data_IF_075824952121
#
_entry.id   IF_075824952121
#
_cell.length_a   1.000
_cell.length_b   1.000
_cell.length_c   1.000
_cell.angle_alpha   90.00
_cell.angle_beta   90.00
_cell.angle_gamma   90.00
#
_symmetry.space_group_name_H-M   'P 1'
#
loop_
_entity.id
_entity.type
_entity.pdbx_description
1 polymer ?
#
# COMPACT_ATOMS: atom_id res chain seq x y z
N UNK A 1 -6.08 -10.71 15.45
CA UNK A 1 -6.60 -11.87 14.35
C UNK A 1 -6.56 -11.63 13.01
N UNK A 2 -5.68 -12.50 12.00
CA UNK A 2 -5.82 -12.15 10.68
C UNK A 2 -6.76 -13.10 10.43
N UNK A 3 -7.41 -12.14 8.90
CA UNK A 3 -8.55 -13.02 8.07
C UNK A 3 -7.91 -13.40 6.92
N UNK A 4 -8.50 -14.37 6.09
CA UNK A 4 -8.46 -14.70 4.87
C UNK A 4 -9.55 -14.86 4.16
N UNK A 5 -9.92 -14.82 3.09
CA UNK A 5 -11.55 -14.80 2.72
C UNK A 5 -11.50 -15.60 1.60
N UNK A 6 -11.90 -16.42 1.13
CA UNK A 6 -11.93 -17.41 0.23
C UNK A 6 -12.84 -18.31 -0.38
N UNK A 7 -13.84 -18.20 -1.78
CA UNK A 7 -14.87 -19.07 -1.40
C UNK A 7 -16.01 -19.20 -0.55
N UNK A 8 -16.24 -17.83 -0.57
CA UNK A 8 -17.39 -17.14 0.92
C UNK A 8 -17.67 -17.97 1.94
N UNK A 9 -15.68 -18.37 2.10
CA UNK A 9 -15.29 -18.90 3.15
C UNK A 9 -14.19 -18.16 4.36
N UNK A 10 -14.50 -17.57 5.69
CA UNK A 10 -13.52 -16.79 6.00
C UNK A 10 -13.06 -17.33 6.92
N UNK A 11 -11.04 -17.63 7.02
CA UNK A 11 -10.49 -18.32 7.22
C UNK A 11 -9.88 -17.40 8.31
N UNK A 12 -9.39 -18.00 10.10
CA UNK A 12 -8.13 -17.53 10.91
C UNK A 12 -6.81 -17.64 10.13
N UNK A 13 -6.13 -17.10 8.99
CA UNK A 13 -5.07 -16.28 8.53
C UNK A 13 -4.06 -16.27 9.25
N UNK A 14 -4.22 -15.78 10.65
CA UNK A 14 -3.01 -15.32 11.86
C UNK A 14 -3.63 -15.37 12.75
N UNK A 15 -3.25 -16.21 13.67
CA UNK A 15 -3.54 -16.03 15.41
C UNK A 15 -1.87 -14.85 15.99
N UNK A 16 -2.98 -13.54 16.49
CA UNK A 16 -2.29 -12.71 17.20
C UNK A 16 -2.76 -12.52 18.24
N UNK A 17 -3.02 -13.17 19.02
CA UNK A 17 -3.51 -13.48 20.45
C UNK A 17 -2.43 -14.46 21.23
N UNK A 18 -2.34 -14.66 22.88
CA UNK A 18 -1.64 -15.49 23.31
C UNK A 18 -2.18 -16.90 23.64
N UNK A 19 -3.90 -16.97 23.30
CA UNK A 19 -4.70 -18.57 23.37
C UNK A 19 -3.75 -19.00 21.77
N UNK A 20 -2.87 -19.96 22.03
CA UNK A 20 -2.41 -20.83 21.51
C UNK A 20 -3.35 -21.99 20.67
N UNK A 21 -4.71 -22.25 21.27
CA UNK A 21 -5.49 -22.67 20.73
C UNK A 21 -6.44 -22.32 19.73
N UNK A 22 -6.58 -21.32 19.78
CA UNK A 22 -7.04 -20.41 18.18
C UNK A 22 -5.83 -20.90 16.72
N UNK A 23 -6.26 -21.82 16.34
CA UNK A 23 -5.69 -22.44 15.04
C UNK A 23 -5.52 -21.94 13.83
N UNK A 24 -4.55 -21.18 13.05
CA UNK A 24 -4.47 -20.63 11.45
C UNK A 24 -5.39 -21.81 10.79
N UNK A 25 -5.99 -21.44 10.03
CA UNK A 25 -6.87 -22.24 8.75
C UNK A 25 -7.94 -22.64 9.33
N UNK A 26 -8.09 -22.78 10.90
CA UNK A 26 -9.83 -22.72 11.19
C UNK A 26 -10.45 -21.86 10.64
N UNK A 27 -11.54 -22.39 9.94
CA UNK A 27 -13.07 -21.96 9.27
C UNK A 27 -13.38 -20.99 10.24
N UNK A 28 -14.17 -19.62 10.39
CA UNK A 28 -14.62 -18.90 11.31
C UNK A 28 -16.00 -18.90 10.42
N UNK A 29 -16.89 -19.52 11.71
CA UNK A 29 -18.24 -19.98 11.20
C UNK A 29 -19.18 -18.44 11.95
N UNK A 30 -18.61 -18.18 12.84
CA UNK A 30 -19.91 -16.71 13.64
C UNK A 30 -18.76 -16.04 14.42
N UNK A 31 -18.67 -14.82 14.77
CA UNK A 31 -18.46 -13.99 15.82
C UNK A 31 -20.09 -13.36 16.40
N UNK A 32 -19.47 -13.57 17.42
CA UNK A 32 -21.17 -13.39 18.29
C UNK A 32 -22.02 -13.41 17.42
N UNK A 33 -22.84 -14.98 17.24
CA UNK A 33 -23.76 -15.26 16.19
C UNK A 33 -23.92 -14.67 15.03
N UNK A 34 -23.13 -13.72 14.34
CA UNK A 34 -22.90 -12.65 13.20
C UNK A 34 -22.30 -13.98 12.38
N UNK A 35 -22.55 -14.72 11.21
CA UNK A 35 -21.78 -14.84 10.11
C UNK A 35 -21.30 -14.38 9.21
N UNK A 36 -20.19 -14.61 8.53
CA UNK A 36 -19.19 -13.67 7.79
C UNK A 36 -19.75 -13.27 6.52
N UNK A 37 -20.68 -14.46 5.77
CA UNK A 37 -21.04 -14.10 4.87
C UNK A 37 -22.34 -12.82 4.50
N UNK A 38 -23.08 -12.93 6.12
CA UNK A 38 -23.99 -11.98 6.20
C UNK A 38 -23.45 -10.60 6.01
N UNK A 39 -22.41 -10.46 6.59
CA UNK A 39 -21.15 -9.18 6.53
C UNK A 39 -20.66 -9.00 4.85
N UNK A 40 -20.35 -10.09 4.10
CA UNK A 40 -20.25 -9.81 2.92
C UNK A 40 -21.39 -8.89 2.01
N UNK A 41 -22.35 -10.07 1.74
CA UNK A 41 -23.86 -9.51 1.51
C UNK A 41 -23.78 -8.13 1.64
N UNK A 42 -23.95 -7.94 2.86
CA UNK A 42 -24.43 -6.50 3.45
C UNK A 42 -23.28 -5.45 2.92
N UNK A 43 -22.00 -5.86 3.04
CA UNK A 43 -21.46 -4.72 3.35
C UNK A 43 -20.54 -4.76 1.59
N UNK A 44 -20.33 -5.37 0.65
CA UNK A 44 -20.07 -5.73 -0.42
C UNK A 44 -20.45 -4.86 -1.48
N UNK A 45 -21.49 -4.36 -1.33
CA UNK A 45 -22.30 -2.88 -2.39
C UNK A 45 -21.65 -1.66 -1.57
N UNK A 46 -20.90 -1.82 -0.53
CA UNK A 46 -20.59 -0.03 0.08
C UNK A 46 -19.13 -0.23 -0.65
N UNK A 47 -18.34 -0.85 -1.14
CA UNK A 47 -17.03 -0.43 -1.90
C UNK A 47 -17.11 -1.08 -3.38
N UNK A 48 -16.63 -0.56 -3.93
CA UNK A 48 -15.55 -0.68 -5.26
C UNK A 48 -14.62 -1.14 -5.76
N UNK A 49 -14.46 -1.87 -6.79
CA UNK A 49 -13.15 -1.93 -7.35
C UNK A 49 -12.43 -0.98 -8.42
N UNK A 50 -12.11 -1.08 -9.24
CA UNK A 50 -11.68 -0.43 -10.54
C UNK A 50 -12.37 -0.87 -11.56
N UNK A 51 -12.89 -0.33 -12.10
CA UNK A 51 -13.58 -1.63 -13.49
C UNK A 51 -14.86 -2.74 -12.98
N UNK A 52 -14.18 -3.96 -14.04
CA UNK A 52 -14.25 -5.06 -14.08
C UNK A 52 -13.67 -6.24 -12.79
N UNK A 53 -12.96 -5.45 -12.26
CA UNK A 53 -11.51 -6.07 -11.35
C UNK A 53 -12.85 -7.24 -9.98
N UNK A 54 -12.25 -8.23 -10.05
CA UNK A 54 -12.91 -8.71 -8.81
C UNK A 54 -11.88 -9.20 -7.88
N UNK A 55 -10.39 -8.82 -8.50
CA UNK A 55 -9.39 -9.39 -7.28
C UNK A 55 -8.86 -8.57 -5.94
N UNK A 56 -9.28 -7.25 -6.15
CA UNK A 56 -9.45 -6.44 -5.16
C UNK A 56 -10.35 -6.68 -3.68
N UNK A 57 -11.87 -6.87 -3.95
CA UNK A 57 -12.78 -7.50 -4.16
C UNK A 57 -12.64 -7.61 -2.24
N UNK A 58 -12.01 -8.93 -2.51
CA UNK A 58 -11.48 -10.13 -1.24
C UNK A 58 -10.77 -9.94 -0.40
N UNK A 59 -9.79 -9.18 -0.65
CA UNK A 59 -8.80 -8.29 -0.60
C UNK A 59 -9.45 -6.75 0.74
N UNK A 60 -10.38 -6.47 -0.35
CA UNK A 60 -11.07 -5.14 0.64
C UNK A 60 -11.89 -5.44 1.62
N UNK A 61 -12.56 -6.65 1.47
CA UNK A 61 -13.65 -7.28 2.64
C UNK A 61 -12.36 -7.77 3.97
N UNK A 62 -11.52 -8.76 3.68
CA UNK A 62 -10.89 -9.17 4.98
C UNK A 62 -9.91 -7.95 5.39
N UNK A 63 -9.59 -6.73 5.04
CA UNK A 63 -9.46 -5.40 5.32
C UNK A 63 -10.24 -4.89 6.55
N UNK A 64 -11.38 -4.81 5.66
CA UNK A 64 -12.83 -3.94 6.39
C UNK A 64 -13.50 -4.71 7.71
N UNK A 65 -13.23 -6.17 7.60
CA UNK A 65 -13.77 -6.91 8.43
C UNK A 65 -13.75 -6.35 9.68
N UNK A 66 -12.85 -6.42 10.43
CA UNK A 66 -12.89 -5.57 11.85
C UNK A 66 -13.79 -4.47 12.26
N UNK A 67 -13.69 -3.03 10.81
CA UNK A 67 -14.70 -2.14 11.00
C UNK A 67 -16.67 -2.70 11.08
N UNK A 68 -16.43 -3.77 9.83
CA UNK A 68 -18.12 -4.22 9.93
C UNK A 68 -18.36 -4.78 11.26
N UNK A 69 -17.33 -5.88 11.37
CA UNK A 69 -18.00 -6.16 13.15
C UNK A 69 -18.20 -4.65 14.30
N UNK A 70 -17.44 -3.93 13.78
CA UNK A 70 -17.81 -2.89 14.83
C UNK A 70 -19.21 -1.98 14.66
N UNK A 71 -18.95 -2.21 13.68
CA UNK A 71 -20.42 -1.43 12.87
C UNK A 71 -21.63 -2.12 13.26
N UNK A 72 -22.03 -3.33 13.18
CA UNK A 72 -23.01 -4.24 14.37
C UNK A 72 -23.35 -4.44 15.11
N UNK A 73 -22.00 -4.45 15.88
CA UNK A 73 -21.86 -5.33 17.50
C UNK A 73 -21.15 -3.79 18.03
N UNK A 74 -20.84 -2.48 17.70
CA UNK A 74 -20.50 -1.66 18.72
C UNK A 74 -18.88 -2.00 19.13
N UNK A 75 -18.47 -1.50 20.34
CA UNK A 75 -16.98 -1.85 20.43
C UNK A 75 -17.17 -2.82 21.89
N UNK A 76 -16.60 -3.41 21.09
CA UNK A 76 -16.83 -4.89 22.43
C UNK A 76 -15.24 -4.99 23.10
N UNK A 77 -14.87 -5.32 24.47
CA UNK A 77 -13.68 -5.74 25.21
C UNK A 77 -13.42 -7.12 24.74
N UNK A 78 -14.29 -8.12 24.44
CA UNK A 78 -14.55 -9.74 24.10
C UNK A 78 -15.30 -9.76 23.38
N UNK A 79 -14.80 -10.82 22.66
CA UNK A 79 -15.79 -11.64 21.09
C UNK A 79 -15.71 -13.04 21.24
N UNK A 80 -16.83 -13.52 21.57
CA UNK A 80 -16.90 -15.15 21.20
C UNK A 80 -17.06 -15.63 19.68
N UNK A 81 -15.85 -16.00 19.43
CA UNK A 81 -15.96 -16.89 17.84
C UNK A 81 -16.07 -18.37 17.67
N UNK A 82 -16.85 -18.71 16.84
CA UNK A 82 -16.99 -19.86 16.47
C UNK A 82 -16.27 -20.54 15.34
N UNK A 83 -15.82 -21.55 15.42
CA UNK A 83 -14.87 -22.06 14.63
C UNK A 83 -14.66 -23.16 14.12
N UNK A 84 -14.76 -24.22 12.81
CA UNK A 84 -14.80 -25.21 12.12
C UNK A 84 -12.99 -25.42 12.07
N UNK A 85 -12.80 -27.03 12.02
CA UNK A 85 -11.32 -27.59 11.68
C UNK A 85 -11.55 -28.64 11.41
N UNK A 86 -11.68 -29.17 10.32
CA UNK A 86 -12.00 -30.65 10.21
C UNK A 86 -13.27 -30.62 10.28
N UNK A 87 -13.58 -31.62 11.01
CA UNK A 87 -15.62 -32.69 10.89
C UNK A 87 -15.30 -31.62 12.73
N UNK A 88 -14.43 -30.83 12.93
CA UNK A 88 -14.95 -30.60 14.60
C UNK A 88 -15.53 -28.85 14.86
N UNK A 89 -15.92 -28.45 15.70
CA UNK A 89 -16.14 -27.14 15.64
C UNK A 89 -15.80 -26.91 17.14
N UNK A 90 -15.28 -25.66 17.60
CA UNK A 90 -15.01 -25.13 18.78
C UNK A 90 -14.93 -23.98 19.01
N UNK A 91 -15.29 -23.35 20.03
CA UNK A 91 -15.56 -21.96 20.61
C UNK A 91 -14.60 -21.20 21.30
N UNK A 92 -14.35 -19.87 21.28
CA UNK A 92 -12.73 -19.03 21.88
C UNK A 92 -13.67 -18.10 22.18
N UNK A 93 -13.28 -17.47 23.13
CA UNK A 93 -13.82 -15.82 23.87
C UNK A 93 -12.52 -15.02 23.34
N UNK A 94 -12.43 -14.67 22.50
CA UNK A 94 -11.22 -13.32 22.16
C UNK A 94 -11.37 -11.91 22.83
N UNK A 95 -10.55 -12.00 23.87
CA UNK A 95 -10.17 -10.60 24.61
C UNK A 95 -9.32 -9.60 23.93
N UNK A 96 -9.91 -8.22 24.21
CA UNK A 96 -9.27 -7.27 23.87
C UNK A 96 -7.79 -7.10 24.61
N UNK A 97 -6.94 -6.56 24.02
CA UNK A 97 -5.68 -6.24 24.95
C UNK A 97 -5.89 -4.70 24.96
N UNK A 98 -4.95 -4.16 26.44
CA UNK A 98 -4.72 -2.66 26.70
C UNK A 98 -3.02 -2.90 26.89
N UNK A 99 -1.82 -2.71 26.16
CA UNK A 99 -0.68 -2.65 26.32
C UNK A 99 -0.95 -1.99 27.63
N UNK A 100 -0.22 -2.14 28.51
CA UNK A 100 0.07 -1.67 29.68
C UNK A 100 0.97 -0.42 29.25
N UNK A 101 0.33 0.84 29.21
CA UNK A 101 1.16 2.32 29.37
C UNK A 101 2.34 1.99 30.56
N UNK A 102 3.20 1.94 30.12
CA UNK A 102 4.07 2.28 30.93
C UNK A 102 4.11 3.53 31.56
N UNK A 103 3.31 3.81 32.44
CA UNK A 103 3.98 4.96 33.77
C UNK A 103 4.42 5.01 34.08
N UNK A 104 5.51 6.08 33.42
CA UNK A 104 6.99 6.17 34.03
C UNK A 104 6.93 7.24 35.00
N UNK A 105 6.69 6.57 36.07
CA UNK A 105 6.40 7.39 37.72
C UNK A 105 7.54 8.12 37.98
N UNK A 106 7.82 9.16 37.43
CA UNK A 106 9.01 10.50 37.73
C UNK A 106 8.98 9.88 39.56
N UNK A 107 9.50 9.27 39.64
CA UNK A 107 10.05 9.18 41.57
C UNK A 107 11.38 9.68 41.18
N UNK A 108 11.63 10.85 41.67
CA UNK A 108 12.81 11.61 42.36
C UNK A 108 13.65 10.76 43.04
N UNK A 109 14.78 10.32 43.23
CA UNK A 109 16.14 10.25 43.84
C UNK A 109 17.21 10.65 43.01
N UNK A 110 18.17 11.37 43.29
CA UNK A 110 19.20 11.58 42.83
C UNK A 110 20.22 10.98 43.52
N UNK A 111 20.10 9.94 42.66
CA UNK A 111 22.45 9.12 42.90
C UNK A 111 22.91 8.76 41.90
N UNK A 112 24.09 9.94 42.20
CA UNK A 112 25.28 9.81 41.80
C UNK A 112 25.83 9.01 40.67
N UNK A 113 25.75 9.68 39.35
CA UNK A 113 26.47 9.02 38.35
C UNK A 113 27.53 8.27 38.07
N UNK A 114 27.50 7.21 37.79
CA UNK A 114 28.02 6.40 37.11
C UNK A 114 28.46 5.70 35.67
N UNK A 115 28.98 6.64 34.89
CA UNK A 115 29.31 6.33 33.28
C UNK A 115 29.69 5.04 33.10
N UNK A 116 28.37 3.98 33.09
CA UNK A 116 28.54 2.90 31.78
C UNK A 116 28.02 3.35 30.71
N UNK A 117 29.14 3.22 29.87
CA UNK A 117 28.95 3.59 28.39
C UNK A 117 27.96 2.52 27.76
N UNK A 118 26.49 3.08 27.33
CA UNK A 118 25.63 2.56 26.87
C UNK A 118 25.54 2.50 25.31
N UNK A 119 25.25 1.07 25.02
CA UNK A 119 25.27 0.45 23.77
C UNK A 119 23.90 0.36 23.71
N UNK A 120 22.64 0.45 24.39
CA UNK A 120 21.22 0.48 24.25
C UNK A 120 20.46 1.86 23.59
N UNK A 121 21.56 2.71 23.42
CA UNK A 121 21.38 4.20 22.86
C UNK A 121 21.73 4.17 21.44
N UNK A 122 22.70 3.64 21.30
CA UNK A 122 23.04 3.30 19.82
C UNK A 122 22.17 3.02 18.56
N UNK A 123 21.93 1.63 19.29
CA UNK A 123 20.80 0.85 18.32
C UNK A 123 19.54 1.32 18.34
N UNK A 124 18.70 1.92 19.40
CA UNK A 124 17.75 2.84 19.82
C UNK A 124 17.64 3.91 18.78
N UNK A 125 19.40 4.64 18.72
CA UNK A 125 19.02 5.38 17.49
C UNK A 125 18.92 5.02 16.31
N UNK A 126 19.59 4.01 15.93
CA UNK A 126 19.74 3.61 14.34
C UNK A 126 18.15 2.98 14.20
N UNK A 127 17.45 2.30 15.10
CA UNK A 127 16.18 2.03 14.44
C UNK A 127 15.61 3.16 14.25
N UNK A 128 15.44 4.47 14.94
CA UNK A 128 14.92 5.25 14.80
C UNK A 128 15.19 5.99 13.10
N UNK A 129 16.78 6.03 13.00
CA UNK A 129 16.75 6.52 11.68
C UNK A 129 16.71 5.51 10.83
N UNK A 130 16.95 4.42 10.79
CA UNK A 130 16.28 3.68 10.08
C UNK A 130 14.63 3.98 9.49
N UNK A 131 13.96 3.95 10.68
CA UNK A 131 12.26 3.93 10.26
C UNK A 131 11.90 5.70 9.66
N UNK A 132 12.65 6.48 9.98
CA UNK A 132 12.80 7.77 9.33
C UNK A 132 13.15 8.10 8.05
N UNK A 133 13.75 6.72 7.69
CA UNK A 133 14.37 6.60 6.25
C UNK A 133 13.72 6.12 5.41
N UNK A 134 13.35 4.58 5.54
CA UNK A 134 12.36 3.15 5.01
C UNK A 134 11.17 3.66 4.64
N UNK A 135 10.71 4.49 6.14
CA UNK A 135 9.02 4.57 6.34
C UNK A 135 8.94 3.66 7.19
N UNK A 136 8.06 4.01 8.44
CA UNK A 136 7.22 3.18 9.45
C UNK A 136 6.12 3.60 8.97
N UNK A 137 4.99 2.64 8.93
CA UNK A 137 3.59 2.60 9.11
C UNK A 137 3.15 1.99 10.68
N UNK A 138 2.74 2.97 11.49
CA UNK A 138 2.60 2.87 12.49
C UNK A 138 1.16 1.93 12.63
N UNK A 139 0.11 1.74 11.84
CA UNK A 139 -1.09 1.11 11.35
C UNK A 139 -0.86 0.04 11.37
N UNK A 140 0.28 -0.14 10.66
CA UNK A 140 0.55 -1.40 9.85
C UNK A 140 1.45 -2.45 10.71
N UNK A 141 2.16 -1.66 11.75
CA UNK A 141 3.44 -1.90 12.59
C UNK A 141 4.75 -2.70 11.40
N UNK A 142 4.88 -1.95 10.28
CA UNK A 142 5.69 -2.36 9.23
C UNK A 142 6.04 -1.33 8.92
N UNK A 143 7.69 -1.72 8.12
CA UNK A 143 8.24 -0.74 7.16
C UNK A 143 7.71 -0.96 6.23
N UNK A 144 7.75 0.25 5.22
CA UNK A 144 7.08 0.71 3.97
C UNK A 144 8.46 0.12 2.95
N UNK A 145 9.42 0.13 3.13
CA UNK A 145 10.40 -0.62 2.12
C UNK A 145 11.33 -1.15 2.47
N UNK A 146 11.76 -2.18 2.58
CA UNK A 146 12.21 -3.55 3.13
C UNK A 146 12.99 -4.17 1.97
N UNK A 147 14.60 -4.30 1.84
CA UNK A 147 15.42 -4.85 0.97
C UNK A 147 15.75 -6.10 1.89
N UNK A 148 15.74 -7.51 1.48
CA UNK A 148 16.04 -9.07 1.73
C UNK A 148 16.75 -9.78 0.72
N UNK A 149 17.79 -10.73 0.58
CA UNK A 149 18.10 -11.55 -0.15
C UNK A 149 17.76 -13.04 0.50
N UNK A 150 16.11 -13.80 -0.10
CA UNK A 150 15.60 -14.77 0.69
C UNK A 150 16.31 -16.14 0.03
N UNK A 151 17.49 -16.30 -0.66
CA UNK A 151 17.97 -17.36 -1.08
C UNK A 151 19.37 -17.23 0.24
N UNK A 152 18.97 -18.56 0.76
CA UNK A 152 20.37 -18.27 1.69
C UNK A 152 21.94 -18.58 1.27
N UNK A 153 23.02 -17.84 1.31
CA UNK A 153 24.19 -18.15 1.28
C UNK A 153 24.73 -17.59 -1.09
N UNK A 154 23.31 -16.81 -1.16
CA UNK A 154 22.90 -15.91 -2.55
C UNK A 154 22.64 -14.71 -2.17
N UNK A 155 23.51 -13.36 -2.83
CA UNK A 155 23.38 -12.40 -2.48
C UNK A 155 23.16 -11.69 -4.07
N UNK A 156 22.67 -12.69 -5.46
CA UNK A 156 22.83 -12.42 -6.55
C UNK A 156 21.33 -12.00 -6.88
N UNK A 157 20.31 -12.68 -5.98
CA UNK A 157 19.07 -12.57 -6.19
C UNK A 157 18.40 -12.02 -4.55
N UNK A 158 17.35 -10.34 -4.83
CA UNK A 158 17.34 -9.46 -4.07
C UNK A 158 15.61 -9.38 -4.16
N UNK A 159 14.68 -9.53 -2.77
CA UNK A 159 13.73 -9.22 -2.43
C UNK A 159 13.36 -7.97 -2.00
N UNK A 160 12.84 -6.60 -2.82
CA UNK A 160 12.82 -5.35 -2.33
C UNK A 160 11.01 -5.31 -2.44
N UNK A 161 10.48 -5.58 -1.15
CA UNK A 161 9.07 -5.63 -0.62
C UNK A 161 8.89 -3.55 0.12
N UNK A 162 7.67 -3.02 -1.38
CA UNK A 162 7.28 -1.96 -1.48
C UNK A 162 5.90 -1.97 -0.85
N UNK A 163 5.89 -1.72 0.59
CA UNK A 163 4.35 -2.18 1.13
C UNK A 163 3.05 -0.82 1.18
N UNK A 164 4.09 0.02 0.70
CA UNK A 164 3.55 1.43 0.24
C UNK A 164 4.56 2.40 -0.37
N UNK A 165 3.83 3.42 -0.73
CA UNK A 165 4.78 4.78 -1.37
C UNK A 165 3.79 6.63 -0.48
N UNK A 166 3.47 5.95 0.87
CA UNK A 166 3.50 6.96 1.66
C UNK A 166 3.57 7.37 2.97
N UNK A 167 4.86 6.65 3.47
CA UNK A 167 5.78 6.77 4.25
C UNK A 167 8.09 6.78 3.73
N UNK A 168 8.42 7.29 4.91
CA UNK A 168 9.96 7.45 4.25
C UNK A 168 10.44 8.70 3.48
N UNK A 169 11.43 8.88 3.15
CA UNK A 169 12.35 9.86 2.67
C UNK A 169 12.71 8.82 1.05
N UNK A 170 12.02 8.62 0.59
CA UNK A 170 12.03 7.70 -0.92
C UNK A 170 13.28 8.04 -1.30
N UNK A 171 14.05 9.77 -1.90
CA UNK A 171 15.28 9.60 -2.45
C UNK A 171 16.38 9.26 -1.83
N UNK A 172 16.68 9.28 -0.35
CA UNK A 172 17.63 8.58 0.32
C UNK A 172 17.30 7.00 0.44
N UNK A 173 16.11 6.65 0.57
CA UNK A 173 15.84 4.96 0.90
C UNK A 173 15.94 4.00 -0.39
N UNK A 174 15.78 5.12 -1.51
CA UNK A 174 16.40 4.19 -2.90
C UNK A 174 17.35 4.33 -3.23
N UNK A 175 17.79 5.12 -3.06
CA UNK A 175 19.63 5.43 -3.15
C UNK A 175 20.37 4.33 -2.20
N UNK A 176 20.09 4.25 -0.99
CA UNK A 176 20.90 3.24 0.00
C UNK A 176 20.60 1.85 -0.95
N UNK A 177 19.05 1.55 -1.25
CA UNK A 177 18.75 0.31 -1.45
C UNK A 177 19.62 -0.17 -2.52
N UNK A 178 19.51 0.51 -3.62
CA UNK A 178 20.15 0.29 -5.32
C UNK A 178 21.78 0.51 -5.38
N UNK A 179 22.31 1.08 -4.38
CA UNK A 179 23.86 1.16 -3.67
C UNK A 179 24.45 -0.13 -3.55
N UNK A 180 23.11 -0.86 -2.07
CA UNK A 180 23.50 -2.14 -1.60
C UNK A 180 22.94 -3.33 -2.96
N UNK A 181 22.01 -2.93 -4.19
CA UNK A 181 21.89 -4.03 -4.90
C UNK A 181 23.48 -4.12 -5.70
N UNK A 182 24.11 -2.77 -6.11
CA UNK A 182 25.32 -2.69 -7.30
C UNK A 182 26.21 -3.37 -6.36
N UNK A 183 26.47 -3.18 -5.05
CA UNK A 183 27.47 -3.65 -3.71
C UNK A 183 27.37 -5.02 -3.96
N UNK A 184 26.24 -5.93 -4.07
CA UNK A 184 26.11 -7.36 -3.96
C UNK A 184 26.04 -8.21 -5.15
N UNK A 185 25.98 -7.36 -6.36
CA UNK A 185 26.16 -7.59 -7.79
C UNK A 185 24.96 -8.48 -8.17
N UNK A 186 23.84 -8.07 -7.55
CA UNK A 186 22.34 -8.32 -7.67
C UNK A 186 22.31 -8.79 -9.40
N UNK A 187 21.73 -9.89 -9.74
CA UNK A 187 21.27 -10.32 -11.37
C UNK A 187 19.67 -10.34 -11.03
N UNK A 188 19.09 -11.04 -10.00
CA UNK A 188 17.55 -10.90 -10.04
C UNK A 188 16.93 -9.87 -9.10
N UNK A 189 16.56 -9.34 -9.18
CA UNK A 189 15.17 -8.55 -8.35
C UNK A 189 14.14 -8.75 -8.24
N UNK A 190 13.54 -8.92 -7.11
CA UNK A 190 11.78 -9.34 -7.27
C UNK A 190 11.46 -7.94 -6.58
N UNK A 191 10.91 -7.27 -7.17
CA UNK A 191 9.97 -5.91 -6.23
C UNK A 191 8.70 -6.84 -6.23
N UNK A 192 8.29 -6.87 -4.83
CA UNK A 192 7.01 -6.94 -4.14
C UNK A 192 6.15 -6.09 -4.10
N UNK A 193 5.02 -5.96 -5.19
CA UNK A 193 3.99 -4.62 -4.75
C UNK A 193 2.77 -5.07 -4.17
N UNK A 194 2.34 -6.45 -3.67
CA UNK A 194 1.85 -7.19 -3.44
C UNK A 194 1.07 -6.57 -1.73
N UNK A 195 -0.41 -6.05 -1.88
CA UNK A 195 -1.11 -5.33 -1.01
C UNK A 195 -0.40 -4.03 -0.80
N UNK A 196 -0.26 -3.12 -1.71
CA UNK A 196 0.48 -1.87 -1.89
C UNK A 196 -0.95 -0.80 -2.48
N UNK A 197 -1.24 -0.22 -1.72
CA UNK A 197 -2.57 0.75 -2.17
C UNK A 197 -2.32 1.69 -2.68
N UNK A 198 -0.89 2.17 -3.22
CA UNK A 198 0.05 3.43 -3.36
C UNK A 198 0.63 4.04 -2.53
N UNK A 199 -0.02 5.75 -3.06
CA UNK A 199 0.77 6.52 -2.17
C UNK A 199 1.05 7.91 -2.79
N UNK A 200 1.95 8.33 -2.43
CA UNK A 200 2.95 9.30 -2.98
C UNK A 200 3.30 9.14 -4.78
N UNK A 201 3.06 9.88 -5.65
CA UNK A 201 3.58 10.14 -6.58
C UNK A 201 5.19 10.18 -7.13
N UNK A 202 5.62 11.47 -5.72
CA UNK A 202 6.80 11.46 -5.88
C UNK A 202 7.75 10.42 -6.04
N UNK A 203 6.73 9.95 -4.48
CA UNK A 203 7.85 8.27 -3.74
C UNK A 203 7.90 7.14 -5.09
N UNK A 204 6.78 6.83 -6.08
CA UNK A 204 6.42 5.97 -6.32
C UNK A 204 7.61 5.97 -8.13
N UNK A 205 7.58 7.45 -8.27
CA UNK A 205 8.17 7.71 -9.08
C UNK A 205 9.93 8.21 -9.23
N UNK A 206 10.35 8.26 -7.95
CA UNK A 206 11.51 7.92 -7.65
C UNK A 206 12.00 6.41 -7.83
N UNK A 207 11.40 5.55 -7.28
CA UNK A 207 11.76 4.21 -7.74
C UNK A 207 11.95 3.96 -8.86
N UNK A 208 10.38 4.26 -9.57
CA UNK A 208 10.51 4.13 -10.96
C UNK A 208 11.79 4.58 -12.18
N UNK A 209 12.52 5.73 -11.44
CA UNK A 209 13.38 6.26 -12.22
C UNK A 209 14.80 5.60 -11.59
N UNK A 210 14.66 4.42 -11.04
CA UNK A 210 16.05 3.39 -10.48
C UNK A 210 15.58 2.07 -11.59
N UNK A 211 14.74 2.31 -12.29
CA UNK A 211 14.01 0.36 -12.72
C UNK A 211 14.00 0.50 -14.43
N UNK A 212 13.51 2.37 -14.64
CA UNK A 212 13.97 2.25 -16.42
C UNK A 212 15.59 2.05 -16.78
N UNK A 213 15.11 1.16 -17.89
CA UNK A 213 16.35 1.02 -19.01
C UNK A 213 17.34 2.63 -19.31
N UNK A 214 16.18 3.49 -20.05
CA UNK A 214 16.48 4.18 -20.42
C UNK A 214 17.41 5.38 -20.06
N UNK A 215 18.10 6.26 -20.70
CA UNK A 215 18.71 7.56 -19.63
C UNK A 215 17.39 8.34 -19.60
N UNK A 216 16.57 8.49 -19.72
CA UNK A 216 15.46 10.02 -19.99
C UNK A 216 14.19 8.46 -19.73
N UNK A 217 12.96 9.38 -18.94
CA UNK A 217 12.00 8.60 -18.89
C UNK A 217 10.82 9.89 -18.30
N UNK A 218 9.46 8.96 -18.32
CA UNK A 218 8.50 9.78 -17.97
C UNK A 218 7.51 9.02 -17.51
N UNK A 219 6.73 9.35 -16.47
CA UNK A 219 5.74 8.34 -15.36
C UNK A 219 5.07 8.20 -16.01
N UNK A 220 4.02 9.47 -15.75
CA UNK A 220 2.90 9.71 -15.61
C UNK A 220 2.68 10.66 -16.96
N UNK A 221 1.11 10.85 -17.92
CA UNK A 221 0.70 11.84 -18.99
C UNK A 221 0.56 13.16 -17.95
N UNK A 222 0.50 14.17 -18.51
CA UNK A 222 -0.15 15.71 -17.46
C UNK A 222 -1.56 15.07 -17.26
N UNK A 223 -2.26 15.53 -16.47
CA UNK A 223 -3.49 14.70 -15.74
C UNK A 223 -4.80 15.49 -16.24
N UNK A 224 -5.83 15.12 -16.84
CA UNK A 224 -6.85 16.03 -16.97
C UNK A 224 -7.27 16.31 -15.93
N UNK A 225 -7.82 17.63 -16.59
CA UNK A 225 -8.51 18.43 -15.15
C UNK A 225 -9.77 18.88 -15.60
N UNK A 226 -10.70 19.14 -15.08
CA UNK A 226 -12.07 20.01 -15.13
C UNK A 226 -11.69 21.61 -15.31
N UNK A 227 -11.47 22.16 -14.08
CA UNK A 227 -10.61 23.56 -14.50
C UNK A 227 -9.45 23.69 -13.99
N UNK A 228 -8.66 24.80 -14.37
CA UNK A 228 -7.45 25.45 -14.28
C UNK A 228 -7.82 26.32 -12.72
N UNK A 229 -8.85 26.85 -13.25
CA UNK A 229 -8.79 27.70 -12.29
C UNK A 229 -9.35 27.43 -11.01
N UNK A 230 -10.34 26.33 -10.50
CA UNK A 230 -10.84 25.94 -9.33
C UNK A 230 -10.44 25.24 -9.05
N UNK A 231 -9.27 24.26 -9.10
CA UNK A 231 -8.47 23.55 -8.72
C UNK A 231 -7.61 23.88 -7.52
N UNK A 232 -6.78 24.99 -7.39
CA UNK A 232 -6.15 25.12 -6.72
C UNK A 232 -7.12 25.41 -5.22
N UNK A 233 -8.31 25.69 -5.24
CA UNK A 233 -9.31 26.66 -4.33
C UNK A 233 -10.03 25.05 -3.52
N UNK A 234 -10.17 24.23 -4.39
CA UNK A 234 -10.98 22.57 -4.07
C UNK A 234 -9.44 21.77 -2.96
N UNK A 235 -8.61 22.13 -2.52
CA UNK A 235 -7.53 22.09 -2.02
C UNK A 235 -8.05 22.60 -0.07
N UNK A 236 -8.42 23.98 0.18
CA UNK A 236 -8.97 24.69 1.13
C UNK A 236 -10.32 25.01 1.18
N UNK A 237 -11.52 24.01 0.15
CA UNK A 237 -12.48 23.88 0.10
C UNK A 237 -13.17 23.06 1.18
N UNK A 238 -13.86 23.88 2.02
CA UNK A 238 -14.52 23.11 3.29
C UNK A 238 -13.94 23.21 4.69
N UNK A 239 -12.89 24.29 4.86
CA UNK A 239 -11.93 24.79 5.53
C UNK A 239 -13.29 26.47 6.35
N UNK A 240 -13.25 26.28 7.57
CA UNK A 240 -14.46 26.80 8.29
C UNK A 240 -13.88 29.06 7.75
N UNK A 241 -14.64 29.54 7.80
CA UNK A 241 -14.62 30.80 6.96
C UNK A 241 -13.41 31.73 7.85
N UNK A 242 -13.28 31.67 9.09
CA UNK A 242 -12.69 32.34 9.34
C UNK A 242 -11.07 32.15 9.13
N UNK A 243 -11.20 30.79 8.80
CA UNK A 243 -9.37 30.45 8.93
C UNK A 243 -8.54 31.35 7.20
N UNK A 244 -9.76 31.81 6.21
CA UNK A 244 -9.37 32.04 4.73
C UNK A 244 -8.65 33.17 4.82
N UNK A 245 -8.82 34.51 5.89
CA UNK A 245 -7.79 35.57 5.97
C UNK A 245 -6.46 35.02 5.62
N UNK A 246 -6.39 33.88 6.82
CA UNK A 246 -5.14 33.92 7.33
C UNK A 246 -4.38 32.53 6.52
N UNK A 247 -4.56 32.18 5.90
CA UNK A 247 -4.27 31.11 4.91
C UNK A 247 -4.25 31.58 3.52
N UNK A 248 -4.86 32.95 3.33
CA UNK A 248 -4.97 33.54 1.69
C UNK A 248 -3.34 33.71 1.35
N UNK A 249 -2.57 34.14 1.74
CA UNK A 249 -1.13 34.49 1.98
C UNK A 249 -0.33 33.22 1.40
N UNK A 250 -0.64 32.08 1.44
CA UNK A 250 -0.32 30.66 1.02
C UNK A 250 -1.20 29.99 -0.20
N UNK A 251 -2.59 30.27 -0.14
CA UNK A 251 -3.54 29.85 -1.19
C UNK A 251 -3.25 30.81 -2.27
N UNK A 252 -2.73 31.77 -2.49
CA UNK A 252 -2.71 32.87 -3.57
C UNK A 252 -1.21 32.14 -4.56
N UNK A 253 -0.75 32.26 -3.94
CA UNK A 253 0.94 31.84 -4.76
C UNK A 253 0.36 30.67 -4.94
N UNK A 254 -0.22 29.38 -4.21
CA UNK A 254 -0.05 28.20 -4.58
C UNK A 254 -1.17 27.95 -6.08
N UNK A 255 -2.38 29.05 -5.91
CA UNK A 255 -2.90 28.97 -7.60
C UNK A 255 -2.25 29.43 -8.13
N UNK A 256 -1.17 30.29 -8.16
CA UNK A 256 -0.39 30.55 -9.78
C UNK A 256 0.45 29.38 -10.07
N UNK A 257 0.88 29.04 -8.87
CA UNK A 257 1.84 27.77 -9.37
C UNK A 257 1.06 26.75 -10.12
N UNK A 258 -0.12 26.35 -9.47
CA UNK A 258 -0.94 25.50 -10.30
C UNK A 258 -1.56 26.11 -11.36
N UNK A 259 -1.72 27.37 -11.88
CA UNK A 259 -2.09 27.67 -12.92
C UNK A 259 -1.06 27.54 -14.05
N UNK A 260 0.19 28.08 -13.69
CA UNK A 260 1.30 28.14 -14.51
C UNK A 260 1.92 26.68 -14.99
N UNK A 261 1.31 25.69 -14.26
CA UNK A 261 1.73 23.76 -15.00
C UNK A 261 0.24 23.90 -15.86
N UNK A 262 -0.43 24.47 -15.41
CA UNK A 262 -2.21 23.89 -16.55
C UNK A 262 -2.08 24.42 -17.59
N UNK A 263 -2.70 23.75 -18.69
CA UNK A 263 -2.57 24.35 -20.31
C UNK A 263 -3.74 23.78 -20.60
N UNK A 264 -4.61 23.86 -22.25
CA UNK A 264 -5.68 23.48 -22.35
C UNK A 264 -4.53 23.02 -24.07
N UNK A 265 -5.86 21.99 -24.59
CA UNK A 265 -5.10 21.05 -25.66
C UNK A 265 -6.82 20.54 -26.15
N UNK A 266 -6.89 20.67 -27.30
CA UNK A 266 -8.00 20.22 -27.88
C UNK A 266 -9.29 20.17 -27.23
N UNK A 267 -9.59 21.47 -26.02
CA UNK A 267 -11.02 21.68 -25.28
C UNK A 267 -10.81 21.25 -24.27
N UNK A 268 -9.75 20.36 -23.67
CA UNK A 268 -9.50 19.60 -22.44
C UNK A 268 -8.28 20.30 -21.75
N UNK A 269 -8.49 20.39 -19.97
CA UNK A 269 -7.74 20.63 -19.67
C UNK A 269 -6.70 20.05 -19.07
N UNK A 270 -5.76 20.50 -18.69
CA UNK A 270 -4.43 19.39 -18.24
C UNK A 270 -3.87 20.21 -17.12
N UNK A 271 -3.49 19.20 -16.32
CA UNK A 271 -1.96 20.01 -15.53
C UNK A 271 -0.92 18.78 -15.28
N UNK A 272 0.55 19.98 -15.35
CA UNK A 272 1.54 19.13 -15.10
C UNK A 272 1.89 18.51 -13.86
N UNK A 273 1.92 17.18 -13.56
CA UNK A 273 2.39 16.51 -11.63
C UNK A 273 3.64 16.04 -11.91
N UNK A 274 4.60 15.67 -10.59
CA UNK A 274 5.45 15.18 -10.54
C UNK A 274 5.77 14.03 -11.95
N UNK A 275 6.42 13.72 -12.21
CA UNK A 275 6.44 12.38 -13.09
C UNK A 275 5.76 13.23 -14.68
N UNK A 276 5.59 13.84 -14.46
CA UNK A 276 4.80 14.18 -15.82
C UNK A 276 5.19 15.28 -17.26
N UNK A 277 6.72 15.37 -16.84
CA UNK A 277 7.68 15.87 -17.90
C UNK A 277 8.94 15.19 -18.22
N UNK A 278 8.93 14.28 -19.27
CA UNK A 278 10.78 13.96 -19.29
C UNK A 278 11.88 13.81 -18.32
N UNK A 279 12.74 13.20 -17.84
CA UNK A 279 13.53 13.15 -16.39
C UNK A 279 14.60 12.72 -16.88
N UNK A 280 15.69 12.87 -16.18
CA UNK A 280 17.14 11.64 -16.20
C UNK A 280 16.49 10.71 -15.45
N UNK A 281 16.71 9.56 -15.72
CA UNK A 281 16.92 7.98 -14.73
C UNK A 281 18.55 8.19 -13.95
N UNK A 282 18.28 7.59 -13.10
CA UNK A 282 19.09 7.59 -11.79
C UNK A 282 20.66 6.91 -12.18
N UNK A 283 21.85 7.52 -11.87
CA UNK A 283 22.88 6.71 -12.45
C UNK A 283 23.10 5.47 -11.62
N UNK A 284 22.49 5.28 -10.60
CA UNK A 284 23.14 3.33 -9.79
C UNK A 284 21.58 3.24 -10.23
N UNK A 285 20.94 3.07 -11.52
CA UNK A 285 20.11 2.28 -12.20
C UNK A 285 20.30 0.76 -11.84
N UNK A 286 19.16 -0.11 -11.99
CA UNK A 286 18.96 -1.46 -11.50
C UNK A 286 18.95 -1.98 -13.30
N UNK A 287 19.93 -2.80 -14.02
CA UNK A 287 19.64 -3.35 -15.28
C UNK A 287 19.48 -4.80 -15.44
N UNK A 288 19.42 -5.52 -13.96
CA UNK A 288 19.57 -6.80 -14.14
C UNK A 288 17.88 -7.29 -14.18
N UNK A 289 17.53 -8.48 -14.31
CA UNK A 289 16.36 -9.01 -14.29
C UNK A 289 15.13 -8.69 -13.56
N UNK A 290 14.03 -8.14 -13.70
CA UNK A 290 13.41 -7.72 -12.72
C UNK A 290 12.09 -8.56 -12.92
N UNK A 291 11.66 -8.79 -12.18
CA UNK A 291 10.25 -9.83 -11.53
C UNK A 291 9.69 -8.82 -10.49
N UNK A 292 8.15 -8.32 -10.88
CA UNK A 292 6.75 -7.97 -9.76
C UNK A 292 6.19 -8.82 -9.61
N UNK A 293 5.86 -8.97 -8.52
CA UNK A 293 5.04 -9.48 -7.79
C UNK A 293 3.85 -8.35 -7.37
N UNK A 294 2.96 -8.98 -7.73
CA UNK A 294 1.22 -8.14 -7.88
C UNK A 294 -0.12 -8.91 -7.34
N UNK A 295 -0.58 -8.26 -6.88
CA UNK A 295 -2.22 -9.07 -6.27
C UNK A 295 -3.20 -7.81 -6.50
N UNK A 296 -4.67 -8.44 -6.21
CA UNK A 296 -5.64 -7.51 -5.93
C UNK A 296 -5.35 -6.43 -4.75
N UNK A 297 -4.74 -6.41 -4.19
CA UNK A 297 -3.91 -5.32 -3.40
C UNK A 297 -3.25 -4.02 -3.59
N UNK A 298 -2.52 -4.64 -4.93
CA UNK A 298 -2.08 -3.54 -6.23
C UNK A 298 -2.83 -2.15 -6.53
N UNK A 299 -3.10 -1.42 -6.01
CA UNK A 299 -3.66 -0.46 -6.36
C UNK A 299 -3.26 1.38 -6.69
N UNK A 300 -4.18 2.38 -7.49
CA UNK A 300 -3.70 3.14 -7.60
C UNK A 300 -1.83 3.68 -7.65
N UNK A 301 -1.32 4.62 -7.09
CA UNK A 301 0.25 4.42 -7.59
C UNK A 301 0.82 3.29 -8.13
N UNK A 302 0.28 2.20 -7.32
CA UNK A 302 1.04 1.30 -7.55
C UNK A 302 0.94 0.85 -8.70
N UNK A 303 -0.55 0.39 -8.94
CA UNK A 303 -0.78 0.04 -10.71
C UNK A 303 -0.11 0.86 -11.48
N UNK A 304 -0.05 2.25 -11.35
CA UNK A 304 1.03 3.22 -12.40
C UNK A 304 2.23 2.42 -12.62
N UNK A 305 3.17 2.04 -11.67
CA UNK A 305 4.37 1.50 -12.14
C UNK A 305 4.01 0.25 -12.47
N UNK A 306 3.21 -0.91 -12.00
CA UNK A 306 2.72 -1.91 -12.19
C UNK A 306 2.56 -2.05 -13.83
N UNK A 307 1.62 -0.54 -14.50
CA UNK A 307 1.58 -0.50 -15.71
C UNK A 307 2.36 -0.08 -16.48
N UNK A 308 3.71 1.25 -16.19
CA UNK A 308 4.92 1.18 -16.82
C UNK A 308 5.75 0.30 -17.02
N UNK A 309 6.01 -0.31 -16.21
CA UNK A 309 7.14 -1.61 -16.40
C UNK A 309 6.45 -2.74 -17.19
N UNK A 310 5.46 -3.33 -16.90
CA UNK A 310 4.70 -4.05 -17.92
C UNK A 310 4.73 -3.84 -19.43
N UNK A 311 4.20 -2.85 -19.89
CA UNK A 311 3.82 -1.99 -20.66
C UNK A 311 5.06 -1.78 -21.63
N UNK A 312 6.19 -0.97 -20.76
CA UNK A 312 6.69 -0.95 -21.26
C UNK A 312 8.00 -2.15 -21.12
N UNK A 313 7.49 -3.30 -20.93
CA UNK A 313 8.71 -5.01 -20.87
C UNK A 313 9.55 -4.74 -20.17
N UNK A 314 9.90 -4.39 -19.03
CA UNK A 314 10.97 -4.32 -18.54
C UNK A 314 11.05 -5.29 -17.55
N UNK A 315 9.80 -5.42 -16.73
CA UNK A 315 9.57 -6.86 -15.95
C UNK A 315 8.90 -8.04 -16.80
N UNK A 316 9.02 -8.94 -15.72
CA UNK A 316 8.32 -10.04 -15.32
C UNK A 316 6.94 -9.99 -14.41
N UNK A 317 5.68 -9.83 -14.48
CA UNK A 317 4.66 -9.88 -13.64
C UNK A 317 4.46 -11.55 -13.12
N UNK A 318 4.18 -11.69 -11.80
CA UNK A 318 3.78 -12.78 -11.24
C UNK A 318 2.68 -12.63 -10.37
N UNK A 319 2.00 -13.44 -9.84
CA UNK A 319 0.59 -13.24 -9.19
C UNK A 319 -0.76 -13.09 -9.90
N UNK A 320 -1.30 -12.24 -9.20
CA UNK A 320 -2.75 -11.97 -9.98
C UNK A 320 -3.18 -10.61 -9.94
N UNK A 321 -4.12 -10.32 -11.02
CA UNK A 321 -4.54 -8.94 -11.72
C UNK A 321 -4.68 -7.88 -10.68
N UNK A 322 -3.92 -6.65 -10.78
CA UNK A 322 -4.00 -5.78 -9.75
C UNK A 322 -5.17 -5.19 -9.66
N UNK A 323 -5.76 -4.71 -8.40
CA UNK A 323 -6.93 -4.29 -8.25
C UNK A 323 -7.32 -2.73 -8.97
N UNK A 324 -6.15 -1.57 -8.77
CA UNK A 324 -6.16 -0.21 -9.25
C UNK A 324 -6.29 -0.68 -11.30
N UNK A 325 -7.13 -0.30 -11.66
CA UNK A 325 -6.95 -0.30 -13.11
C UNK A 325 -5.67 0.05 -13.64
N UNK A 326 -5.20 -0.02 -15.06
CA UNK A 326 -3.89 -0.31 -15.72
C UNK A 326 -3.93 0.75 -16.40
N UNK A 327 -5.06 1.27 -16.56
CA UNK A 327 -5.18 2.57 -17.49
C UNK A 327 -4.94 3.82 -16.67
N UNK A 328 -5.02 4.25 -15.93
CA UNK A 328 -4.97 5.18 -14.57
C UNK A 328 -5.73 4.64 -13.39
N UNK A 329 -5.73 6.43 -12.52
CA UNK A 329 -6.63 6.79 -12.03
C UNK A 329 -7.52 7.70 -11.46
N UNK A 330 -8.36 7.99 -10.71
CA UNK A 330 -8.83 9.27 -10.52
C UNK A 330 -8.72 9.43 -9.19
N UNK A 331 -7.43 10.75 -9.01
CA UNK A 331 -6.64 10.98 -7.78
C UNK A 331 -6.48 12.30 -7.89
N UNK A 332 -5.43 12.68 -7.57
CA UNK A 332 -4.41 13.92 -6.97
C UNK A 332 -4.99 15.30 -5.83
N UNK A 333 -5.82 15.88 -6.54
CA UNK A 333 -6.21 17.02 -5.32
C UNK A 333 -7.66 16.08 -5.18
N UNK A 334 -7.38 15.28 -3.74
CA UNK A 334 -8.78 14.99 -3.19
C UNK A 334 -9.16 15.74 -1.75
N UNK A 335 -10.43 16.84 -2.18
CA UNK A 335 -10.73 17.79 -1.26
C UNK A 335 -12.24 17.05 0.17
N UNK A 336 -12.54 17.18 0.66
CA UNK A 336 -13.25 16.76 1.99
C UNK A 336 -14.54 17.78 1.42
N UNK A 337 -15.72 17.22 0.89
CA UNK A 337 -16.94 17.65 0.59
C UNK A 337 -17.77 17.76 1.73
N UNK A 338 -19.00 18.49 2.27
CA UNK A 338 -19.61 17.87 3.18
C UNK A 338 -20.64 18.57 2.12
N UNK A 339 -22.05 17.30 2.21
CA UNK A 339 -22.89 17.38 1.41
C UNK A 339 -24.14 18.11 2.31
N UNK A 340 -24.63 18.72 1.20
CA UNK A 340 -25.93 20.26 2.15
C UNK A 340 -26.68 19.18 2.93
N UNK A 341 -27.51 18.38 2.81
CA UNK A 341 -28.61 17.71 3.04
C UNK A 341 -28.23 16.70 4.37
N UNK A 342 -27.29 15.62 3.71
CA UNK A 342 -27.03 14.85 4.58
C UNK A 342 -26.06 14.59 5.70
N UNK A 343 -24.82 15.52 5.60
CA UNK A 343 -24.16 16.65 5.78
C UNK A 343 -23.06 15.07 6.06
N UNK A 344 -22.93 14.06 5.16
CA UNK A 344 -22.33 13.24 4.81
C UNK A 344 -20.85 14.15 4.24
N UNK A 345 -19.29 13.27 4.90
CA UNK A 345 -18.27 13.87 4.59
C UNK A 345 -17.61 13.03 3.13
N UNK A 346 -17.55 13.51 2.06
CA UNK A 346 -17.15 12.97 0.42
C UNK A 346 -16.11 13.29 -0.14
N UNK A 347 -15.27 12.31 -0.70
CA UNK A 347 -14.22 12.51 -0.50
C UNK A 347 -13.83 11.93 -1.84
N UNK A 348 -13.49 12.75 -3.07
CA UNK A 348 -13.16 12.01 -4.46
C UNK A 348 -12.17 12.64 -5.20
N UNK A 349 -11.36 11.98 -6.30
CA UNK A 349 -10.55 12.67 -7.29
C UNK A 349 -10.81 13.63 -8.06
N UNK A 350 -9.83 14.94 -8.02
CA UNK A 350 -10.24 16.07 -9.49
C UNK A 350 -9.31 15.99 -10.55
N UNK A 351 -8.52 14.39 -10.78
CA UNK A 351 -7.53 14.61 -11.61
C UNK A 351 -7.25 13.17 -12.31
N UNK A 352 -7.93 13.12 -13.68
CA UNK A 352 -7.69 12.05 -14.13
C UNK A 352 -5.74 11.26 -14.23
N UNK A 353 -5.15 11.02 -13.81
CA UNK A 353 -4.20 10.17 -13.99
C UNK A 353 -3.53 9.01 -14.86
N UNK A 354 -2.81 9.07 -15.70
CA UNK A 354 -2.64 8.00 -16.74
C UNK A 354 -0.93 8.31 -16.09
N UNK A 355 -0.87 6.18 -16.13
CA UNK A 355 0.86 6.08 -16.73
C UNK A 355 1.30 7.17 -17.60
N UNK A 356 2.37 6.24 -18.08
CA UNK A 356 3.08 7.33 -19.28
C UNK A 356 2.68 5.95 -20.34
N UNK A 357 3.01 4.81 -20.09
CA UNK A 357 2.62 3.95 -21.38
C UNK A 357 1.18 3.80 -21.73
N UNK A 358 0.41 3.78 -22.15
CA UNK A 358 -1.19 3.91 -22.01
C UNK A 358 -1.38 1.95 -22.51
N UNK A 359 -2.51 1.78 -22.07
CA UNK A 359 -3.48 0.39 -21.99
C UNK A 359 -4.33 0.74 -23.01
N UNK A 360 -4.96 -0.26 -23.75
CA UNK A 360 -6.49 0.13 -24.53
C UNK A 360 -7.73 -0.58 -24.36
N UNK A 361 -7.11 -1.62 -23.41
CA UNK A 361 -8.27 -2.47 -22.39
C UNK A 361 -8.66 -1.21 -21.57
N UNK A 362 -10.35 -0.87 -21.28
CA UNK A 362 -10.35 0.08 -20.33
C UNK A 362 -10.94 -1.02 -18.96
N UNK A 363 -10.96 -0.83 -17.77
CA UNK A 363 -11.59 -1.70 -16.85
C UNK A 363 -11.07 -2.80 -16.09
N UNK A 364 -9.88 -3.10 -16.40
CA UNK A 364 -9.04 -4.14 -15.84
C UNK A 364 -7.68 -3.66 -15.25
N UNK A 365 -6.99 -4.20 -14.61
CA UNK A 365 -5.85 -4.43 -13.90
C UNK A 365 -4.66 -4.69 -14.65
N UNK A 366 -3.43 -4.46 -14.15
CA UNK A 366 -2.64 -4.99 -15.10
C UNK A 366 -2.32 -6.40 -14.93
N UNK A 367 -2.54 -7.54 -16.14
CA UNK A 367 -2.61 -8.58 -15.97
C UNK A 367 -0.44 -9.77 -15.37
N UNK A 368 -0.89 -10.69 -14.62
CA UNK A 368 -0.01 -11.43 -14.08
C UNK A 368 0.96 -11.84 -15.96
N UNK A 369 1.82 -12.24 -15.91
CA UNK A 369 3.09 -12.92 -16.80
C UNK A 369 2.50 -14.50 -16.79
N UNK A 370 2.82 -14.60 -15.53
CA UNK A 370 3.05 -15.66 -14.82
C UNK A 370 1.72 -16.12 -13.59
N UNK A 371 0.13 -16.38 -13.90
CA UNK A 371 -0.98 -16.13 -12.52
C UNK A 371 -0.59 -17.21 -11.89
N UNK A 372 -0.28 -16.83 -10.30
CA UNK A 372 -0.50 -17.79 -9.49
C UNK A 372 -1.37 -16.69 -8.63
N UNK A 373 -2.28 -17.81 -8.02
CA UNK A 373 -3.34 -17.37 -7.34
C UNK A 373 -2.65 -18.20 -5.81
N UNK A 374 -2.67 -17.78 -4.60
CA UNK A 374 -2.31 -18.55 -3.38
C UNK A 374 -3.64 -19.04 -2.60
N UNK A 375 -3.71 -20.27 -2.54
CA UNK A 375 -4.78 -21.19 -1.91
C UNK A 375 -4.99 -20.69 -0.41
N UNK A 376 -5.87 -21.78 0.07
CA UNK A 376 -6.35 -21.35 1.80
C UNK A 376 -4.65 -22.11 2.17
N UNK A 377 -4.59 -23.52 1.42
CA UNK A 377 -3.42 -24.41 2.17
C UNK A 377 -2.18 -23.61 2.41
N UNK A 378 -2.26 -22.38 1.67
CA UNK A 378 -0.29 -21.99 1.50
C UNK A 378 -0.30 -21.00 2.40
N UNK A 379 -1.99 -20.01 2.68
CA UNK A 379 -1.89 -18.76 3.87
C UNK A 379 -1.57 -20.23 5.41
N UNK A 380 -2.44 -20.69 5.77
CA UNK A 380 -1.88 -21.77 6.46
C UNK A 380 -0.93 -21.93 6.72
N UNK A 381 -0.10 -22.44 5.64
CA UNK A 381 1.24 -23.42 6.05
C UNK A 381 2.45 -22.28 6.05
N UNK A 382 1.81 -20.40 5.98
CA UNK A 382 2.43 -19.97 5.22
C UNK A 382 3.44 -19.87 4.16
N UNK A 383 3.23 -20.55 3.33
CA UNK A 383 3.97 -20.89 2.10
C UNK A 383 3.76 -19.51 0.86
N UNK A 384 4.52 -19.24 0.64
CA UNK A 384 4.18 -17.87 -0.77
C UNK A 384 4.47 -18.65 -2.28
N UNK A 385 3.91 -19.23 -3.00
CA UNK A 385 3.80 -19.85 -3.95
C UNK A 385 3.83 -18.94 -5.18
N UNK A 386 4.07 -17.49 -4.77
CA UNK A 386 4.09 -16.25 -5.91
C UNK A 386 5.63 -16.71 -5.82
N UNK A 387 6.27 -15.82 -4.80
CA UNK A 387 7.82 -15.83 -4.40
C UNK A 387 8.57 -17.23 -4.90
N UNK A 388 7.77 -18.37 -4.77
CA UNK A 388 8.56 -19.54 -4.90
C UNK A 388 8.76 -20.17 -6.21
N UNK A 389 7.37 -19.59 -6.94
CA UNK A 389 7.33 -19.87 -8.65
C UNK A 389 8.21 -18.83 -9.45
N UNK A 390 8.60 -17.41 -8.81
CA UNK A 390 10.11 -16.47 -9.35
C UNK A 390 11.19 -17.52 -8.82
N UNK A 391 11.52 -17.79 -7.82
CA UNK A 391 12.65 -18.42 -7.28
C UNK A 391 12.28 -19.93 -8.09
N UNK A 392 11.96 -20.58 -8.25
CA UNK A 392 12.21 -21.75 -9.12
C UNK A 392 12.61 -21.14 -10.79
N UNK A 393 11.75 -20.42 -11.04
CA UNK A 393 12.23 -19.77 -12.56
C UNK A 393 13.48 -19.27 -12.48
N UNK A 394 14.04 -18.53 -12.07
CA UNK A 394 15.65 -18.41 -11.71
C UNK A 394 16.67 -19.21 -11.61
N UNK A 395 16.64 -20.70 -11.17
CA UNK A 395 16.96 -21.52 -10.84
C UNK A 395 17.50 -22.65 -12.18
N UNK A 396 16.27 -22.25 -13.22
CA UNK A 396 16.40 -22.45 -14.91
C UNK A 396 17.15 -22.55 -15.33
#
# INVERSE_FOLDING_TARGET
>A
MGFHWQENTLYLSKNGTLDSSLVAGSKILSIEGIKPQNLYTKYRPTFTSDGYNTTFIDQAFERLLPRYYQLELGYKDSISVLFSRADSTYQRTVVRRFDSVDTKAKSGIRTTVVKKVSQPDQKKSDLKKQRKIFGYNANLKRMSKQLSFPVKGDSSVALLKVVDFSYGRPKEAYRRIFDRLGLNSVQYLILDLRGNLGGRLSDVRELYSYLVEEDKFQFVQPAVITSKFNLPFYQVKGLPSWSYPILSPFIIPSAVVSWTKSFSKDGINYTHLTGSKVEKSKGSRYRGDLFVLIDGGTFSAASLIATNLKVGKRAVFVGEETGGAASGTVAGVLPVLKLPNSHLRWRFGLMDVKPYYQVNEAGRGVMPDIPVVRSVDDVIKGKDPVLDKVLKSIKK
#
